data_IF_046598490241
#
_entry.id   IF_046598490241
#
_cell.length_a   1.000
_cell.length_b   1.000
_cell.length_c   1.000
_cell.angle_alpha   90.00
_cell.angle_beta   90.00
_cell.angle_gamma   90.00
#
_symmetry.space_group_name_H-M   'P 1'
#
loop_
_entity.id
_entity.type
_entity.pdbx_description
1 polymer ?
#
# COMPACT_ATOMS: atom_id res chain seq x y z
N UNK A 1 -32.17 33.20 -0.89
CA UNK A 1 -32.52 31.55 -1.27
C UNK A 1 -31.25 31.21 -1.36
N UNK A 2 -30.26 30.84 -0.73
CA UNK A 2 -28.87 30.16 -0.53
C UNK A 2 -29.15 28.74 -1.51
N UNK A 3 -28.21 28.72 -2.55
CA UNK A 3 -27.78 26.86 -2.65
C UNK A 3 -26.56 26.73 -2.01
N UNK A 4 -26.11 26.12 -0.77
CA UNK A 4 -25.13 25.83 -0.31
C UNK A 4 -24.34 24.35 -1.75
N UNK A 5 -23.24 25.24 -1.68
CA UNK A 5 -22.15 24.07 -2.37
C UNK A 5 -21.49 23.08 -1.52
N UNK A 6 -22.03 22.33 -1.88
CA UNK A 6 -20.76 20.90 -1.51
C UNK A 6 -19.37 20.82 -1.48
N UNK A 7 -18.41 21.28 -0.55
CA UNK A 7 -16.98 21.85 -0.11
C UNK A 7 -16.16 20.51 -0.40
N UNK A 8 -16.96 19.49 -0.96
CA UNK A 8 -16.09 18.26 -1.68
C UNK A 8 -15.74 18.19 -3.15
N UNK A 9 -16.86 19.20 -4.02
CA UNK A 9 -16.57 19.29 -5.33
C UNK A 9 -15.77 20.35 -5.70
N UNK A 10 -15.08 21.28 -4.53
CA UNK A 10 -14.33 22.23 -5.01
C UNK A 10 -12.64 21.41 -5.23
N UNK A 11 -12.63 20.63 -4.12
CA UNK A 11 -11.03 20.15 -4.99
C UNK A 11 -10.63 19.30 -5.86
N UNK A 12 -11.70 19.01 -6.48
CA UNK A 12 -11.87 18.08 -7.86
C UNK A 12 -11.72 18.88 -8.94
N UNK A 13 -11.92 20.30 -9.03
CA UNK A 13 -12.26 21.26 -10.08
C UNK A 13 -10.76 22.07 -10.14
N UNK A 14 -10.02 21.97 -9.04
CA UNK A 14 -8.70 22.07 -8.45
C UNK A 14 -7.63 21.53 -9.43
N UNK A 15 -7.61 20.47 -9.41
CA UNK A 15 -7.19 18.85 -10.07
C UNK A 15 -7.02 19.62 -11.22
N UNK A 16 -7.95 19.11 -12.48
CA UNK A 16 -8.35 19.01 -13.81
C UNK A 16 -7.79 20.48 -14.53
N UNK A 17 -7.50 21.57 -13.91
CA UNK A 17 -7.17 23.09 -14.26
C UNK A 17 -5.33 22.52 -14.63
N UNK A 18 -4.57 21.26 -13.69
CA UNK A 18 -3.22 21.35 -14.24
C UNK A 18 -2.90 20.38 -15.51
N UNK A 19 -3.67 19.85 -16.51
CA UNK A 19 -3.82 19.25 -17.22
C UNK A 19 -3.46 19.84 -18.76
N UNK A 20 -3.47 21.33 -18.98
CA UNK A 20 -3.46 21.95 -20.15
C UNK A 20 -1.91 21.70 -20.72
N UNK A 21 -1.29 21.73 -19.94
CA UNK A 21 0.21 21.49 -20.71
C UNK A 21 1.21 20.36 -20.64
N UNK A 22 0.66 19.40 -21.56
CA UNK A 22 1.52 18.18 -21.96
C UNK A 22 1.82 18.58 -23.39
N UNK A 23 2.85 19.47 -23.18
CA UNK A 23 3.78 19.79 -24.46
C UNK A 23 4.31 18.26 -24.90
N UNK A 24 4.12 18.17 -25.74
CA UNK A 24 4.69 16.86 -26.93
C UNK A 24 6.03 17.74 -26.85
N UNK A 25 6.84 17.41 -26.05
CA UNK A 25 8.16 17.72 -26.43
C UNK A 25 9.12 16.22 -26.70
N UNK A 26 9.10 15.74 -28.40
CA UNK A 26 10.65 14.38 -28.49
C UNK A 26 11.55 15.23 -27.95
N UNK A 27 12.24 14.27 -27.24
CA UNK A 27 13.60 13.93 -26.71
C UNK A 27 14.03 13.25 -27.70
N UNK A 28 15.56 14.46 -28.45
CA UNK A 28 16.57 13.49 -29.22
C UNK A 28 17.15 12.39 -28.13
N UNK A 29 17.73 11.32 -28.54
CA UNK A 29 18.38 10.15 -27.99
C UNK A 29 19.75 10.97 -27.90
N UNK A 30 20.23 11.24 -26.51
CA UNK A 30 21.55 11.77 -25.91
C UNK A 30 21.93 10.72 -25.42
N UNK A 31 23.81 10.62 -25.06
CA UNK A 31 23.94 8.95 -24.58
C UNK A 31 23.68 9.33 -22.91
N UNK A 32 22.76 7.94 -22.78
CA UNK A 32 22.23 8.36 -21.04
C UNK A 32 23.60 8.21 -20.30
N UNK A 33 24.11 9.03 -19.51
CA UNK A 33 24.62 8.97 -18.04
C UNK A 33 23.82 8.29 -17.21
N UNK A 34 24.09 7.29 -16.73
CA UNK A 34 23.00 6.44 -15.51
C UNK A 34 22.46 7.46 -14.63
N UNK A 35 21.48 7.38 -15.01
CA UNK A 35 20.31 8.46 -14.27
C UNK A 35 20.26 7.67 -12.73
N UNK A 36 21.11 8.39 -11.75
CA UNK A 36 20.69 7.73 -10.38
C UNK A 36 19.35 7.90 -9.85
N UNK A 37 18.24 8.03 -10.60
CA UNK A 37 16.74 8.09 -10.03
C UNK A 37 16.09 7.87 -11.55
N UNK A 38 15.03 7.39 -11.39
CA UNK A 38 13.95 7.21 -12.41
C UNK A 38 12.87 6.90 -11.69
N UNK A 39 11.45 7.48 -12.25
CA UNK A 39 10.61 7.85 -11.97
C UNK A 39 9.48 7.22 -13.10
N UNK A 40 8.64 6.41 -12.52
CA UNK A 40 7.88 5.40 -14.04
C UNK A 40 6.20 5.92 -13.44
N UNK A 41 5.28 6.78 -13.87
CA UNK A 41 3.84 7.11 -13.65
C UNK A 41 3.62 6.17 -14.51
N UNK A 42 2.39 5.38 -13.79
CA UNK A 42 1.78 4.18 -15.11
C UNK A 42 0.06 4.67 -14.65
N UNK A 43 -0.75 4.92 -15.49
CA UNK A 43 -2.28 4.72 -15.54
C UNK A 43 -2.44 3.76 -15.07
N UNK A 44 -3.53 3.39 -14.54
CA UNK A 44 -3.96 2.08 -13.61
C UNK A 44 -5.33 1.96 -14.38
N UNK A 45 -6.32 1.03 -15.02
CA UNK A 45 -7.78 1.62 -15.37
C UNK A 45 -8.04 -0.51 -15.49
N UNK A 46 -8.92 -0.66 -14.78
CA UNK A 46 -9.25 -1.79 -15.12
C UNK A 46 -10.81 -1.98 -14.72
N UNK A 47 -11.54 -3.36 -14.67
CA UNK A 47 -13.62 -3.55 -14.70
C UNK A 47 -13.10 -4.59 -13.58
N UNK A 48 -13.73 -4.88 -12.49
CA UNK A 48 -14.26 -5.95 -12.10
C UNK A 48 -15.57 -6.09 -11.25
N UNK A 49 -16.44 -7.42 -11.18
CA UNK A 49 -17.85 -7.37 -10.90
C UNK A 49 -17.86 -6.11 -9.34
N UNK A 50 -16.39 -6.81 -8.48
CA UNK A 50 -16.91 -6.02 -7.52
C UNK A 50 -16.75 -4.32 -7.58
N UNK A 51 -16.01 -3.80 -8.11
CA UNK A 51 -15.51 -2.51 -8.10
C UNK A 51 -16.00 -1.89 -9.35
N UNK A 52 -16.68 -2.57 -10.52
CA UNK A 52 -16.75 -1.49 -11.75
C UNK A 52 -15.88 -1.30 -12.09
N UNK A 53 -15.98 -0.14 -12.83
CA UNK A 53 -14.86 0.62 -13.66
C UNK A 53 -13.90 1.20 -12.22
N UNK A 54 -12.87 1.31 -12.64
CA UNK A 54 -11.74 1.02 -11.55
C UNK A 54 -10.70 2.48 -12.44
N UNK A 55 -10.18 3.53 -12.23
CA UNK A 55 -9.11 4.30 -12.67
C UNK A 55 -8.09 5.11 -11.74
N UNK A 56 -7.42 5.51 -11.79
CA UNK A 56 -5.88 5.78 -11.25
C UNK A 56 -4.80 5.95 -11.29
N UNK A 57 -3.76 5.81 -10.80
CA UNK A 57 -2.31 5.61 -11.02
C UNK A 57 -1.63 5.24 -10.00
N UNK A 58 -0.33 4.47 -10.71
CA UNK A 58 0.72 3.81 -10.09
C UNK A 58 2.27 4.99 -10.38
N UNK A 59 2.75 5.30 -9.21
CA UNK A 59 4.42 5.82 -9.48
C UNK A 59 5.12 5.00 -8.64
N UNK A 60 6.07 4.97 -9.32
CA UNK A 60 7.50 4.21 -9.16
C UNK A 60 8.39 5.36 -9.23
N UNK A 61 9.14 5.58 -7.99
CA UNK A 61 10.47 6.30 -7.84
C UNK A 61 11.60 4.99 -7.16
N UNK A 62 12.45 5.19 -8.34
CA UNK A 62 13.80 4.14 -8.13
C UNK A 62 14.75 4.98 -7.91
N UNK A 63 16.03 5.14 -6.87
CA UNK A 63 17.17 5.91 -6.67
C UNK A 63 17.80 5.07 -5.90
N UNK A 64 19.21 5.74 -5.97
CA UNK A 64 20.15 5.32 -4.68
C UNK A 64 20.01 6.38 -3.70
N UNK A 65 20.65 6.29 -2.90
CA UNK A 65 20.48 6.73 -1.30
C UNK A 65 21.98 7.97 -1.87
N UNK A 66 22.90 6.88 -1.90
CA UNK A 66 24.71 7.23 -2.13
C UNK A 66 24.67 7.20 -3.63
N UNK A 67 25.04 8.01 -4.48
CA UNK A 67 24.76 8.23 -5.63
C UNK A 67 26.45 7.31 -6.26
N UNK A 68 27.16 7.05 -5.60
CA UNK A 68 28.85 6.94 -5.72
C UNK A 68 28.98 5.11 -5.17
N UNK A 69 27.78 4.51 -4.45
CA UNK A 69 27.43 3.43 -3.80
C UNK A 69 26.89 2.35 -5.42
N UNK A 70 27.96 1.62 -5.35
CA UNK A 70 27.53 0.35 -6.69
C UNK A 70 27.22 -0.92 -6.05
N UNK A 71 27.31 -0.82 -4.36
CA UNK A 71 26.87 -1.90 -3.82
C UNK A 71 25.32 -2.54 -3.29
N UNK A 72 25.13 -1.22 -2.75
CA UNK A 72 23.82 -1.42 -2.54
C UNK A 72 22.83 -1.79 -3.43
N UNK A 73 21.52 -1.98 -2.93
CA UNK A 73 20.29 -2.12 -3.67
C UNK A 73 19.76 -0.65 -3.94
N UNK A 74 19.16 -0.88 -5.42
CA UNK A 74 18.21 0.47 -5.38
C UNK A 74 17.09 1.03 -4.52
N UNK A 75 17.06 1.70 -3.65
CA UNK A 75 15.78 2.29 -3.05
C UNK A 75 14.77 2.61 -3.67
N UNK A 76 13.54 2.42 -3.45
CA UNK A 76 12.35 2.80 -3.79
C UNK A 76 11.13 2.89 -3.08
N UNK A 77 10.25 4.01 -3.88
CA UNK A 77 9.09 4.24 -2.76
C UNK A 77 8.10 4.17 -4.48
N UNK A 78 7.13 3.55 -4.14
CA UNK A 78 5.92 3.08 -4.96
C UNK A 78 4.50 3.17 -4.17
N UNK A 79 4.07 3.96 -4.93
CA UNK A 79 2.69 4.61 -4.89
C UNK A 79 1.66 4.70 -5.68
N UNK A 80 0.30 4.05 -4.76
CA UNK A 80 -0.83 4.15 -5.85
C UNK A 80 -2.17 4.53 -5.29
N UNK A 81 -2.62 5.37 -6.43
CA UNK A 81 -3.90 5.48 -5.98
C UNK A 81 -5.29 5.38 -6.76
N UNK A 82 -6.11 4.38 -6.51
CA UNK A 82 -7.30 3.96 -7.09
C UNK A 82 -8.60 4.67 -6.64
N UNK A 83 -9.53 4.83 -7.71
CA UNK A 83 -11.03 4.87 -7.53
C UNK A 83 -11.37 4.33 -8.68
N UNK A 84 -12.99 3.91 -7.83
CA UNK A 84 -13.96 3.12 -8.33
C UNK A 84 -15.00 4.04 -8.64
N UNK A 85 -16.17 3.70 -9.89
CA UNK A 85 -17.41 3.81 -10.06
C UNK A 85 -18.37 3.55 -8.84
N UNK A 86 -17.72 2.16 -7.73
CA UNK A 86 -18.76 2.49 -6.80
C UNK A 86 -18.35 2.79 -5.49
N UNK A 87 -17.64 4.17 -5.75
CA UNK A 87 -17.27 5.22 -4.96
C UNK A 87 -16.27 4.56 -3.68
N UNK A 88 -15.54 3.55 -3.91
CA UNK A 88 -14.33 3.03 -3.20
C UNK A 88 -12.70 3.73 -3.28
N UNK A 89 -12.02 3.39 -2.77
CA UNK A 89 -10.61 4.53 -3.08
C UNK A 89 -9.52 3.28 -2.12
N UNK A 90 -8.60 3.46 -2.44
CA UNK A 90 -7.42 3.07 -2.47
C UNK A 90 -6.20 4.00 -2.61
N UNK A 91 -5.38 4.41 -1.26
CA UNK A 91 -3.84 4.96 -1.70
C UNK A 91 -2.85 4.10 -0.59
N UNK A 92 -2.05 3.69 -1.62
CA UNK A 92 -1.43 2.70 -0.95
C UNK A 92 0.43 2.95 -1.01
N UNK A 93 1.22 3.45 -0.38
CA UNK A 93 2.73 3.45 -0.70
C UNK A 93 3.11 2.33 0.31
N UNK A 94 4.17 2.14 -0.69
CA UNK A 94 5.53 0.83 -0.43
C UNK A 94 6.88 1.51 -0.18
N UNK A 95 7.98 1.57 0.16
CA UNK A 95 8.75 1.87 0.18
C UNK A 95 9.95 0.62 0.85
N UNK A 96 11.07 0.79 0.11
CA UNK A 96 12.34 0.40 0.90
C UNK A 96 13.73 1.09 0.31
N UNK A 97 14.35 1.78 2.04
CA UNK A 97 15.02 2.67 0.92
C UNK A 97 16.76 1.68 2.27
N UNK A 98 17.66 1.88 1.35
CA UNK A 98 18.77 1.12 1.35
C UNK A 98 20.26 2.33 1.83
N UNK A 99 20.71 2.36 2.76
CA UNK A 99 21.48 3.52 3.83
C UNK A 99 23.14 2.51 3.87
N UNK A 100 24.42 3.44 3.45
CA UNK A 100 25.20 3.14 4.33
C UNK A 100 25.87 1.50 3.66
N UNK A 101 26.12 1.14 2.41
CA UNK A 101 26.38 -0.04 1.54
C UNK A 101 25.71 -1.01 2.08
N UNK A 102 24.27 -1.02 2.88
CA UNK A 102 23.13 -1.56 2.53
C UNK A 102 23.78 -2.49 4.04
N UNK A 103 24.00 -1.46 5.10
CA UNK A 103 24.11 -1.85 6.59
C UNK A 103 22.87 -1.41 7.02
N UNK A 104 21.77 -0.53 6.95
CA UNK A 104 20.51 -0.12 7.14
C UNK A 104 19.92 -0.21 6.35
N UNK A 105 18.74 -0.50 6.44
CA UNK A 105 17.45 -0.59 5.51
C UNK A 105 16.31 0.14 6.69
N UNK A 106 15.30 0.91 5.47
CA UNK A 106 14.07 1.43 6.22
C UNK A 106 13.21 1.03 5.08
N UNK A 107 12.65 0.15 5.78
CA UNK A 107 11.11 -0.23 5.20
C UNK A 107 9.70 0.18 5.64
N UNK A 108 8.85 0.81 4.93
CA UNK A 108 7.47 1.23 4.91
C UNK A 108 6.17 0.67 4.48
N UNK A 109 5.25 0.22 5.11
CA UNK A 109 4.07 0.02 4.20
C UNK A 109 3.01 1.00 4.62
N UNK A 110 2.02 1.41 4.03
CA UNK A 110 1.15 2.46 4.27
C UNK A 110 -0.08 1.87 3.72
N UNK A 111 -1.30 2.04 3.99
CA UNK A 111 -2.33 1.99 3.17
C UNK A 111 -3.61 2.46 3.82
N UNK A 112 -4.15 3.16 3.33
CA UNK A 112 -5.76 3.55 3.53
C UNK A 112 -7.01 3.21 2.08
N UNK A 113 -7.67 2.96 2.73
CA UNK A 113 -8.47 2.06 1.63
C UNK A 113 -10.16 2.41 2.09
N UNK A 114 -10.90 2.24 1.28
CA UNK A 114 -12.36 1.75 1.78
C UNK A 114 -13.19 1.12 0.22
N UNK A 115 -12.76 -0.13 0.82
CA UNK A 115 -13.53 -1.32 0.06
C UNK A 115 -14.30 -2.12 0.57
N UNK A 116 -14.90 -2.98 -0.32
CA UNK A 116 -15.67 -3.99 0.62
C UNK A 116 -15.47 -5.43 -0.14
N UNK A 117 -15.21 -5.95 1.23
CA UNK A 117 -14.76 -7.31 1.33
C UNK A 117 -16.25 -8.02 1.59
N UNK A 118 -15.86 -9.92 1.25
CA UNK A 118 -16.87 -10.26 1.31
C UNK A 118 -16.82 -11.23 2.66
N UNK A 119 -17.98 -11.61 3.59
CA UNK A 119 -17.55 -12.31 4.66
C UNK A 119 -18.38 -13.45 4.48
N UNK A 120 -18.44 -14.55 4.34
CA UNK A 120 -18.79 -15.97 4.36
C UNK A 120 -19.14 -16.58 5.50
N UNK A 121 -18.89 -16.16 6.19
CA UNK A 121 -19.08 -16.76 7.75
C UNK A 121 -18.19 -17.22 8.15
N UNK A 122 -18.50 -17.83 9.58
CA UNK A 122 -17.61 -18.65 10.65
C UNK A 122 -17.84 -19.68 10.92
N UNK A 123 -17.26 -21.04 10.60
CA UNK A 123 -17.78 -22.60 11.19
C UNK A 123 -17.80 -23.44 9.73
N UNK A 124 -18.44 -24.58 10.10
CA UNK A 124 -18.74 -25.74 8.70
C UNK A 124 -19.68 -25.74 8.40
N UNK A 125 -20.53 -25.07 8.74
CA UNK A 125 -21.88 -24.55 8.41
C UNK A 125 -22.50 -23.56 7.40
N UNK A 126 -21.29 -23.25 6.51
CA UNK A 126 -21.47 -22.71 5.25
C UNK A 126 -22.67 -22.91 4.48
N UNK A 127 -23.45 -22.61 4.50
CA UNK A 127 -24.51 -22.94 3.41
C UNK A 127 -24.52 -21.97 1.94
N UNK A 128 -24.04 -22.19 1.14
CA UNK A 128 -24.11 -22.15 -0.31
C UNK A 128 -23.55 -20.75 -0.25
N UNK A 129 -23.28 -20.33 -1.87
CA UNK A 129 -22.89 -18.99 -2.32
C UNK A 129 -23.59 -18.02 -2.18
N UNK A 130 -24.58 -17.90 -1.89
CA UNK A 130 -26.00 -17.11 -1.85
C UNK A 130 -25.71 -16.31 -0.13
N UNK A 131 -24.84 -17.02 0.79
CA UNK A 131 -24.42 -16.52 2.08
C UNK A 131 -23.70 -15.56 2.38
N UNK A 132 -23.25 -14.98 1.54
CA UNK A 132 -22.35 -13.97 1.67
C UNK A 132 -22.25 -12.85 1.72
N UNK A 133 -22.03 -12.18 2.88
CA UNK A 133 -22.33 -10.74 3.64
C UNK A 133 -21.23 -9.56 2.69
N UNK A 134 -21.69 -8.59 2.11
CA UNK A 134 -20.94 -7.81 1.89
C UNK A 134 -20.33 -6.78 2.68
N UNK A 135 -19.47 -6.39 3.37
CA UNK A 135 -19.20 -5.68 4.58
C UNK A 135 -18.02 -4.66 3.55
N UNK A 136 -18.40 -3.23 4.33
CA UNK A 136 -17.46 -1.85 3.14
C UNK A 136 -16.94 -1.65 5.00
N UNK A 137 -15.89 -1.47 4.97
CA UNK A 137 -14.86 -0.73 5.62
C UNK A 137 -13.76 0.33 5.34
N UNK A 138 -13.39 1.15 6.01
CA UNK A 138 -12.24 1.98 6.05
C UNK A 138 -11.22 1.55 7.24
N UNK A 139 -10.37 1.12 6.33
CA UNK A 139 -9.17 0.27 6.83
C UNK A 139 -7.89 1.64 6.89
N UNK A 140 -7.08 1.18 7.95
CA UNK A 140 -5.34 2.06 7.75
C UNK A 140 -5.02 0.74 8.12
N UNK A 141 -3.82 1.09 7.34
CA UNK A 141 -2.97 -0.42 7.67
C UNK A 141 -1.32 0.25 7.97
N UNK A 142 -0.50 0.43 8.65
CA UNK A 142 0.42 0.66 8.65
C UNK A 142 1.81 0.08 9.33
N UNK A 143 2.87 -0.34 8.55
CA UNK A 143 4.19 -0.93 8.96
C UNK A 143 5.09 -0.22 8.43
N UNK A 144 6.24 -0.35 9.87
CA UNK A 144 7.47 0.49 9.59
C UNK A 144 8.49 -0.58 10.34
N UNK A 145 9.85 -0.78 9.32
CA UNK A 145 10.86 -1.57 9.93
C UNK A 145 12.16 -0.57 9.74
N UNK A 146 12.48 -0.88 10.98
CA UNK A 146 14.22 -0.09 10.25
C UNK A 146 15.18 -1.39 11.05
N UNK A 147 16.09 -1.50 10.19
CA UNK A 147 16.71 -3.16 9.91
C UNK A 147 18.49 -2.94 9.62
N UNK A 148 19.23 -3.07 11.19
CA UNK A 148 20.35 -2.97 11.17
C UNK A 148 21.40 -4.50 10.26
N UNK A 149 22.23 -4.07 9.53
CA UNK A 149 22.89 -4.90 9.31
C UNK A 149 23.99 -5.70 10.55
N UNK A 150 23.29 -7.30 11.48
CA UNK A 150 24.07 -7.86 11.77
C UNK A 150 25.42 -9.02 11.56
N UNK A 151 25.02 -9.40 10.60
CA UNK A 151 25.86 -10.39 9.41
C UNK A 151 25.85 -9.90 8.46
N UNK A 152 26.42 -10.88 7.18
CA UNK A 152 26.38 -11.23 6.03
C UNK A 152 24.82 -11.19 5.56
N UNK A 153 24.26 -10.68 4.76
CA UNK A 153 23.08 -10.78 4.27
C UNK A 153 21.34 -10.59 5.54
N UNK A 154 22.15 -10.65 6.78
CA UNK A 154 21.09 -11.02 8.02
C UNK A 154 21.20 -9.21 8.67
N UNK A 155 19.82 -9.01 8.58
CA UNK A 155 19.09 -7.98 9.27
C UNK A 155 18.34 -8.34 10.47
N UNK A 156 18.45 -7.04 11.84
CA UNK A 156 17.60 -6.91 13.03
C UNK A 156 17.12 -5.67 13.11
N UNK A 157 16.64 -5.63 13.68
CA UNK A 157 15.65 -4.24 14.39
C UNK A 157 14.33 -4.63 14.49
N UNK A 158 13.85 -2.77 14.79
CA UNK A 158 12.60 -2.43 15.34
C UNK A 158 11.63 -3.03 14.30
N UNK A 159 10.22 -3.27 14.94
CA UNK A 159 9.13 -3.01 13.77
C UNK A 159 7.31 -2.33 14.79
N UNK A 160 7.42 -1.26 13.57
CA UNK A 160 6.16 -0.99 14.22
C UNK A 160 4.80 -1.47 13.66
N UNK A 161 3.59 -1.89 14.01
CA UNK A 161 2.38 -2.08 13.25
C UNK A 161 1.25 -1.66 13.55
N UNK A 162 0.38 -0.69 12.96
CA UNK A 162 -0.75 -0.23 13.41
C UNK A 162 -2.07 -0.87 12.15
N UNK A 163 -3.09 -1.12 12.76
CA UNK A 163 -4.18 -1.72 11.81
C UNK A 163 -5.25 -0.87 12.78
N UNK A 164 -6.28 -0.24 12.06
CA UNK A 164 -7.25 0.21 12.21
C UNK A 164 -8.26 0.21 11.08
N UNK A 165 -9.63 -0.68 11.52
CA UNK A 165 -10.83 -0.52 10.93
C UNK A 165 -11.86 0.12 11.59
N UNK A 166 -12.46 1.19 10.90
CA UNK A 166 -13.45 2.36 11.19
C UNK A 166 -14.71 2.20 10.33
N UNK A 167 -15.85 2.74 10.55
CA UNK A 167 -16.72 2.92 9.36
C UNK A 167 -17.21 1.95 9.36
N UNK A 168 -17.59 0.43 9.51
CA UNK A 168 -17.68 -0.54 9.09
C UNK A 168 -19.55 -0.63 9.20
N UNK A 169 -19.91 -0.36 7.51
CA UNK A 169 -21.00 -0.71 7.03
C UNK A 169 -21.29 -2.29 7.19
N UNK A 170 -22.16 -2.50 7.90
CA UNK A 170 -22.76 -3.55 7.82
C UNK A 170 -24.42 -3.91 6.79
N UNK A 171 -25.12 -4.66 6.34
CA UNK A 171 -26.06 -4.68 6.00
C UNK A 171 -27.56 -5.04 7.18
N UNK A 172 -28.62 -4.56 7.15
CA UNK A 172 -29.58 -4.64 7.97
C UNK A 172 -30.12 -6.42 8.38
N UNK A 173 -29.83 -7.34 7.77
CA UNK A 173 -29.79 -8.76 7.69
C UNK A 173 -27.85 -9.01 7.97
N UNK A 174 -27.22 -8.82 8.82
CA UNK A 174 -26.03 -9.27 8.93
C UNK A 174 -25.72 -10.20 9.90
N UNK A 175 -25.29 -11.51 9.47
CA UNK A 175 -24.60 -12.56 10.28
C UNK A 175 -23.76 -11.92 11.40
N UNK A 176 -22.63 -10.98 11.06
CA UNK A 176 -21.85 -10.33 12.27
C UNK A 176 -22.61 -9.46 13.13
N UNK A 177 -23.47 -8.87 12.85
CA UNK A 177 -24.19 -8.10 14.08
C UNK A 177 -24.99 -9.24 14.98
N UNK A 178 -25.48 -10.46 14.22
CA UNK A 178 -26.57 -11.32 15.13
C UNK A 178 -25.77 -11.85 15.94
N UNK A 179 -24.35 -12.09 15.51
CA UNK A 179 -23.62 -12.89 16.49
C UNK A 179 -22.63 -12.04 17.74
N UNK A 180 -22.90 -10.69 17.26
CA UNK A 180 -21.65 -9.90 18.25
C UNK A 180 -20.65 -10.42 17.81
N UNK A 181 -19.59 -10.78 16.51
CA UNK A 181 -18.69 -10.70 16.47
C UNK A 181 -17.61 -9.95 17.00
N UNK A 182 -16.87 -10.27 17.69
CA UNK A 182 -15.44 -9.01 18.59
C UNK A 182 -14.95 -8.22 17.53
N UNK A 183 -15.17 -7.06 17.50
CA UNK A 183 -14.72 -5.80 16.62
C UNK A 183 -15.57 -5.27 15.28
N UNK A 184 -16.92 -5.67 15.54
CA UNK A 184 -17.63 -5.49 14.39
C UNK A 184 -17.96 -3.76 14.33
N UNK A 185 -17.94 -3.44 15.42
CA UNK A 185 -18.17 -1.90 15.85
C UNK A 185 -16.64 -1.12 15.01
N UNK A 186 -15.93 -1.48 14.73
CA UNK A 186 -14.15 -1.01 14.76
C UNK A 186 -13.20 -1.30 15.50
N UNK A 187 -12.35 -1.59 15.09
CA UNK A 187 -11.39 -1.85 16.14
C UNK A 187 -9.74 -1.01 15.79
N UNK A 188 -8.88 -0.40 16.69
CA UNK A 188 -7.62 -0.53 16.29
C UNK A 188 -6.30 -1.11 17.40
N UNK A 189 -5.62 -1.89 16.27
CA UNK A 189 -4.33 -2.68 16.91
C UNK A 189 -3.24 -2.24 16.53
N UNK A 190 -2.39 -1.74 17.75
CA UNK A 190 -0.90 -0.75 17.66
C UNK A 190 0.50 -1.76 18.47
N UNK A 191 1.06 -1.72 17.61
CA UNK A 191 2.08 -2.94 18.08
C UNK A 191 3.43 -2.63 17.73
N UNK A 192 4.62 -2.74 18.79
CA UNK A 192 6.20 -2.72 18.77
C UNK A 192 6.68 -3.71 18.42
N UNK A 193 7.61 -4.16 17.77
CA UNK A 193 8.30 -5.51 18.14
C UNK A 193 9.37 -5.48 17.54
N UNK A 194 10.23 -6.85 17.09
CA UNK A 194 11.69 -7.12 16.85
C UNK A 194 11.14 -7.72 15.44
N UNK A 195 12.20 -7.45 14.43
CA UNK A 195 11.90 -7.83 12.88
C UNK A 195 13.55 -7.92 12.70
N UNK A 196 13.79 -9.59 11.94
CA UNK A 196 15.09 -10.51 11.62
C UNK A 196 14.81 -10.45 10.30
N UNK A 197 15.59 -10.62 9.31
CA UNK A 197 15.59 -10.49 7.80
C UNK A 197 17.02 -11.40 7.55
N UNK A 198 16.55 -12.22 6.99
CA UNK A 198 17.38 -12.60 5.99
C UNK A 198 17.48 -12.60 4.54
N UNK A 199 17.84 -11.75 4.00
CA UNK A 199 17.57 -11.91 2.38
C UNK A 199 19.44 -11.84 1.42
N UNK A 200 19.03 -12.49 0.78
CA UNK A 200 20.31 -12.80 -0.13
C UNK A 200 20.25 -12.78 -1.66
N UNK A 201 18.84 -11.90 -1.76
CA UNK A 201 18.25 -11.58 -3.36
C UNK A 201 18.96 -10.75 -4.07
N UNK A 202 19.38 -11.01 -5.34
CA UNK A 202 20.08 -10.29 -6.12
C UNK A 202 19.76 -8.51 -6.78
N UNK A 203 17.69 -8.85 -6.62
CA UNK A 203 17.62 -7.37 -6.61
C UNK A 203 16.18 -7.96 -5.53
N UNK A 204 15.65 -6.60 -4.76
CA UNK A 204 14.92 -6.55 -3.76
C UNK A 204 13.42 -6.65 -4.73
N UNK A 205 13.41 -5.62 -6.29
CA UNK A 205 11.99 -5.21 -6.92
C UNK A 205 11.97 -6.43 -7.86
N UNK A 206 13.15 -7.11 -7.94
CA UNK A 206 12.57 -8.22 -9.29
C UNK A 206 13.59 -9.21 -9.38
N UNK A 207 14.06 -10.18 -8.62
CA UNK A 207 14.89 -11.16 -7.74
C UNK A 207 14.68 -12.52 -9.16
N UNK A 208 15.73 -12.36 -9.30
CA UNK A 208 15.98 -13.52 -10.34
C UNK A 208 16.78 -14.66 -9.52
N UNK A 209 17.28 -14.53 -8.32
CA UNK A 209 17.97 -15.74 -7.37
C UNK A 209 17.71 -15.24 -6.54
N UNK A 210 18.58 -16.22 -5.43
CA UNK A 210 18.71 -15.52 -3.66
C UNK A 210 17.31 -15.97 -2.78
N UNK A 211 17.22 -15.83 -1.94
CA UNK A 211 16.19 -16.02 -0.75
C UNK A 211 15.80 -14.91 -0.19
N UNK A 212 14.66 -15.00 0.23
CA UNK A 212 13.83 -13.77 1.56
C UNK A 212 13.32 -14.48 2.47
N UNK A 213 13.76 -14.92 3.87
CA UNK A 213 13.28 -15.05 5.13
C UNK A 213 13.22 -13.84 5.94
N UNK A 214 11.97 -13.80 6.71
CA UNK A 214 11.67 -12.42 7.50
C UNK A 214 10.96 -12.79 8.59
N UNK A 215 11.55 -12.93 9.80
CA UNK A 215 10.32 -13.23 11.21
C UNK A 215 10.59 -11.85 11.78
N UNK A 216 9.46 -11.71 12.68
CA UNK A 216 8.98 -11.00 13.34
C UNK A 216 8.39 -11.21 14.70
N UNK A 217 8.27 -10.83 15.17
CA UNK A 217 7.43 -10.70 16.93
C UNK A 217 7.09 -9.61 17.22
N UNK A 218 5.95 -9.57 17.01
CA UNK A 218 4.88 -7.87 17.57
C UNK A 218 4.36 -8.36 18.61
N UNK A 219 4.45 -7.49 19.68
CA UNK A 219 3.27 -7.11 20.61
C UNK A 219 1.98 -6.06 20.57
N UNK A 220 1.38 -6.82 20.44
CA UNK A 220 0.23 -5.73 20.26
C UNK A 220 -0.54 -5.18 21.61
N UNK A 221 -1.35 -3.73 21.45
CA UNK A 221 -1.94 -3.24 23.06
C UNK A 221 -3.12 -2.92 22.09
#
# INVERSE_FOLDING_TARGET
>A
MSRNLNPRLGLIALFLCLCSTISFAEKKKEQKKEKNHSILPLPVIYYSPETKLAFGGLVFNLFHMEPEDTLTQTSYVRSAFIYTLNNQYLFEVDNALFFRDDRMRMKNYFILRSYPDFFYGIGQDIVAEDDKEQIAFFDLKYRASFLFRIAKNMYLGPRYQLYSAMDIDLPEESMIRDRELTGYGGYTSSGLGLAFQWDTRDNVLNATSGHLIELARIVHA
#
